data_IF_337006492982
#
_entry.id   IF_337006492982
#
_cell.length_a   1.000
_cell.length_b   1.000
_cell.length_c   1.000
_cell.angle_alpha   90.00
_cell.angle_beta   90.00
_cell.angle_gamma   90.00
#
_symmetry.space_group_name_H-M   'P 1'
#
loop_
_entity.id
_entity.type
_entity.pdbx_description
1 polymer ?
#
# COMPACT_ATOMS: atom_id res chain seq x y z
N UNK A 1 8.34 -41.46 -7.24
CA UNK A 1 7.12 -41.39 -6.63
C UNK A 1 6.98 -40.11 -7.44
N UNK A 2 4.84 -40.26 -7.86
CA UNK A 2 4.68 -39.39 -8.59
C UNK A 2 3.86 -38.04 -7.57
N UNK A 3 3.28 -37.14 -8.09
CA UNK A 3 2.52 -36.21 -7.68
C UNK A 3 0.89 -37.06 -7.37
N UNK A 4 0.43 -36.56 -6.06
CA UNK A 4 -0.84 -37.33 -5.48
C UNK A 4 -1.88 -37.12 -6.55
N UNK A 5 -2.49 -38.04 -7.06
CA UNK A 5 -4.10 -37.79 -7.76
C UNK A 5 -5.14 -36.49 -7.78
N UNK A 6 -4.86 -36.36 -6.27
CA UNK A 6 -5.95 -35.22 -6.22
C UNK A 6 -5.74 -34.09 -6.28
N UNK A 7 -3.90 -33.70 -6.25
CA UNK A 7 -3.13 -32.63 -6.82
C UNK A 7 -2.80 -32.39 -8.09
N UNK A 8 -2.99 -33.38 -8.57
CA UNK A 8 -2.74 -33.40 -10.32
C UNK A 8 -3.33 -31.90 -10.90
N UNK A 9 -3.17 -31.14 -12.17
CA UNK A 9 -3.75 -29.97 -12.22
C UNK A 9 -3.47 -28.58 -11.45
N UNK A 10 -3.11 -28.96 -10.55
CA UNK A 10 -3.33 -27.57 -9.50
C UNK A 10 -2.01 -26.89 -9.76
N UNK A 11 -1.98 -25.30 -9.79
CA UNK A 11 -0.82 -24.31 -10.02
C UNK A 11 -0.50 -24.10 -8.65
N UNK A 12 1.16 -23.24 -8.83
CA UNK A 12 1.24 -22.46 -8.00
C UNK A 12 1.46 -20.95 -8.60
N UNK A 13 1.83 -20.03 -7.81
CA UNK A 13 1.48 -18.94 -8.03
C UNK A 13 2.83 -17.44 -8.05
N UNK A 14 3.43 -17.21 -8.54
CA UNK A 14 4.34 -15.91 -8.30
C UNK A 14 4.00 -15.01 -8.74
N UNK A 15 3.72 -13.63 -7.38
CA UNK A 15 2.84 -11.91 -8.03
C UNK A 15 4.33 -11.15 -8.06
N UNK A 16 4.16 -10.12 -9.14
CA UNK A 16 4.82 -9.06 -9.24
C UNK A 16 4.19 -7.82 -10.19
N UNK A 17 4.89 -6.55 -9.75
CA UNK A 17 4.57 -5.49 -10.45
C UNK A 17 4.22 -5.87 -11.76
N UNK A 18 3.34 -5.51 -12.77
CA UNK A 18 3.41 -5.52 -13.90
C UNK A 18 4.33 -4.54 -14.41
N UNK A 19 5.44 -3.80 -14.23
CA UNK A 19 6.44 -2.81 -14.45
C UNK A 19 7.40 -3.65 -14.77
N UNK A 20 7.83 -5.04 -13.68
CA UNK A 20 8.57 -6.06 -14.00
C UNK A 20 8.85 -6.92 -15.18
N UNK A 21 7.57 -7.14 -16.13
CA UNK A 21 6.94 -7.91 -17.13
C UNK A 21 8.29 -7.94 -17.87
N UNK A 22 8.56 -6.67 -18.54
CA UNK A 22 9.50 -6.56 -19.29
C UNK A 22 10.68 -7.26 -19.33
N UNK A 23 11.67 -6.99 -18.20
CA UNK A 23 12.45 -7.61 -18.04
C UNK A 23 12.22 -9.06 -17.55
N UNK A 24 11.43 -9.22 -17.48
CA UNK A 24 10.59 -11.12 -17.24
C UNK A 24 10.73 -11.82 -18.27
N UNK A 25 10.04 -10.94 -19.78
CA UNK A 25 10.06 -11.75 -20.74
C UNK A 25 11.55 -11.38 -21.24
N UNK A 26 12.40 -10.80 -21.51
CA UNK A 26 13.53 -10.34 -21.60
C UNK A 26 15.01 -11.65 -21.10
N UNK A 27 14.49 -12.00 -19.86
CA UNK A 27 15.86 -12.89 -18.92
C UNK A 27 14.86 -14.22 -18.26
N UNK A 28 13.61 -14.08 -18.62
CA UNK A 28 12.47 -15.03 -17.52
C UNK A 28 12.51 -14.40 -16.19
N UNK A 29 11.60 -15.42 -15.16
CA UNK A 29 11.81 -15.11 -13.96
C UNK A 29 12.57 -15.63 -13.22
N UNK A 30 13.41 -14.82 -12.84
CA UNK A 30 15.00 -15.38 -12.07
C UNK A 30 15.01 -15.32 -10.42
N UNK A 31 15.62 -16.09 -10.01
CA UNK A 31 15.72 -16.26 -8.71
C UNK A 31 16.42 -14.84 -8.13
N UNK A 32 16.72 -14.39 -6.64
CA UNK A 32 17.37 -13.30 -6.65
C UNK A 32 18.64 -13.29 -6.91
N UNK A 33 19.39 -13.98 -6.06
CA UNK A 33 20.78 -14.22 -6.42
C UNK A 33 21.30 -13.50 -7.30
N UNK A 34 20.64 -14.17 -9.07
CA UNK A 34 20.56 -14.14 -10.27
C UNK A 34 20.26 -13.16 -11.02
N UNK A 35 19.08 -12.10 -10.43
CA UNK A 35 19.05 -10.97 -10.47
C UNK A 35 20.20 -10.07 -10.20
N UNK A 36 20.65 -10.44 -8.91
CA UNK A 36 21.22 -9.53 -8.59
C UNK A 36 22.92 -9.77 -9.12
N UNK A 37 23.40 -10.48 -9.34
CA UNK A 37 24.46 -11.10 -10.53
C UNK A 37 24.03 -10.05 -11.67
N UNK A 38 23.22 -10.59 -12.02
CA UNK A 38 23.19 -9.91 -13.85
C UNK A 38 22.64 -8.20 -13.61
N UNK A 39 22.35 -7.46 -12.75
CA UNK A 39 22.11 -6.18 -12.29
C UNK A 39 20.79 -6.05 -13.35
N UNK A 40 20.00 -6.64 -12.94
CA UNK A 40 18.58 -6.66 -13.38
C UNK A 40 17.61 -5.68 -12.48
N UNK A 41 17.41 -4.61 -13.25
CA UNK A 41 16.53 -3.94 -12.14
C UNK A 41 15.16 -4.42 -12.41
N UNK A 42 14.54 -4.02 -10.78
CA UNK A 42 13.43 -5.13 -10.52
C UNK A 42 12.70 -4.09 -9.17
N UNK A 43 11.47 -3.42 -9.37
CA UNK A 43 10.79 -3.01 -8.60
C UNK A 43 10.72 -3.82 -7.81
N UNK A 44 11.22 -3.99 -6.52
CA UNK A 44 11.12 -5.21 -5.33
C UNK A 44 10.11 -4.67 -4.11
N UNK A 45 8.97 -5.29 -4.27
CA UNK A 45 7.50 -5.56 -3.19
C UNK A 45 8.44 -6.31 -1.94
N UNK A 46 8.97 -7.18 -1.72
CA UNK A 46 9.26 -7.43 -0.77
C UNK A 46 10.25 -6.90 0.12
N UNK A 47 9.66 -7.10 1.88
CA UNK A 47 10.11 -6.53 2.82
C UNK A 47 12.09 -7.17 3.26
N UNK A 48 12.96 -6.06 3.51
CA UNK A 48 14.13 -6.03 3.81
C UNK A 48 14.28 -7.64 4.70
N UNK A 49 13.82 -7.35 5.62
CA UNK A 49 14.10 -8.45 6.79
C UNK A 49 13.78 -9.66 5.99
N UNK A 50 12.86 -9.72 5.60
CA UNK A 50 12.38 -11.13 4.68
C UNK A 50 13.33 -11.85 4.07
N UNK A 51 14.23 -10.52 2.96
CA UNK A 51 15.24 -10.66 2.22
C UNK A 51 16.50 -11.41 2.88
N UNK A 52 16.73 -10.74 3.97
CA UNK A 52 18.09 -11.23 4.85
C UNK A 52 17.94 -12.59 5.58
N UNK A 53 16.55 -12.68 5.61
CA UNK A 53 16.37 -14.37 6.06
C UNK A 53 16.41 -15.13 5.04
N UNK A 54 15.97 -14.68 3.87
CA UNK A 54 15.88 -15.87 2.55
C UNK A 54 17.20 -16.15 2.02
N UNK A 55 17.86 -15.01 2.01
CA UNK A 55 19.56 -15.45 1.80
C UNK A 55 20.07 -15.94 2.72
N UNK A 56 20.30 -16.35 3.88
CA UNK A 56 20.87 -17.10 4.91
C UNK A 56 20.05 -18.42 4.93
N UNK A 57 19.26 -18.66 4.77
CA UNK A 57 18.21 -19.86 4.78
C UNK A 57 18.20 -21.42 4.06
N UNK A 58 19.41 -21.76 4.61
CA UNK A 58 19.86 -23.18 3.58
C UNK A 58 18.48 -24.04 3.33
N UNK A 59 18.70 -24.65 2.13
CA UNK A 59 17.24 -25.69 1.25
C UNK A 59 17.93 -26.90 1.93
N UNK A 60 17.96 -27.92 2.86
CA UNK A 60 18.84 -29.72 2.61
C UNK A 60 18.83 -29.73 2.40
N UNK A 61 17.60 -30.39 1.23
CA UNK A 61 17.63 -31.10 0.08
C UNK A 61 18.16 -30.72 -1.27
N UNK A 62 18.68 -29.49 -0.93
CA UNK A 62 19.26 -29.17 -2.16
C UNK A 62 20.72 -29.37 -2.40
N UNK A 63 21.04 -29.91 -2.01
CA UNK A 63 22.80 -29.92 -1.76
C UNK A 63 23.45 -28.72 -2.00
N UNK A 64 22.90 -27.73 -0.95
CA UNK A 64 24.43 -26.48 -0.45
C UNK A 64 23.27 -25.15 -0.92
N UNK A 65 22.30 -25.19 -1.62
CA UNK A 65 21.21 -23.96 -1.95
C UNK A 65 20.41 -23.32 -0.51
N UNK A 66 20.26 -22.02 -1.23
CA UNK A 66 19.53 -21.20 -0.01
C UNK A 66 18.46 -20.59 -0.82
N UNK A 67 17.10 -20.26 -0.18
CA UNK A 67 16.06 -19.77 -0.49
C UNK A 67 16.47 -18.72 -1.38
N UNK A 68 17.23 -18.16 -1.80
CA UNK A 68 17.25 -16.52 -2.49
C UNK A 68 18.36 -17.48 -4.18
N UNK A 69 18.17 -18.61 -4.06
CA UNK A 69 18.53 -19.45 -5.24
C UNK A 69 17.49 -20.26 -6.08
N UNK A 70 16.52 -19.91 -5.43
CA UNK A 70 14.97 -20.19 -5.75
C UNK A 70 14.45 -19.04 -6.49
N UNK A 71 13.08 -19.33 -7.24
CA UNK A 71 12.19 -18.93 -7.55
C UNK A 71 10.85 -19.17 -6.97
N UNK A 72 10.29 -18.37 -6.07
CA UNK A 72 9.12 -18.64 -4.91
C UNK A 72 7.87 -18.59 -5.85
N UNK A 73 7.16 -19.53 -5.60
CA UNK A 73 5.93 -19.75 -6.15
C UNK A 73 4.77 -20.22 -4.93
N UNK A 74 3.92 -19.24 -4.52
CA UNK A 74 2.78 -19.99 -3.43
C UNK A 74 1.69 -21.34 -4.20
N UNK A 75 1.69 -22.25 -2.85
CA UNK A 75 0.16 -22.72 -3.63
C UNK A 75 -0.70 -22.05 -3.16
N UNK A 76 -0.65 -21.26 -2.79
CA UNK A 76 -2.02 -20.37 -2.58
C UNK A 76 -2.28 -18.83 -3.06
N UNK A 77 -3.37 -19.15 -3.66
CA UNK A 77 -3.93 -17.77 -4.54
C UNK A 77 -3.78 -16.44 -3.70
N UNK A 78 -3.81 -16.20 -2.35
CA UNK A 78 -3.90 -15.23 -1.54
C UNK A 78 -3.01 -15.35 -0.75
N UNK A 79 -1.95 -14.69 -0.07
CA UNK A 79 -1.23 -14.60 0.80
C UNK A 79 -1.04 -13.38 1.77
N UNK A 80 -0.59 -13.62 3.42
CA UNK A 80 -1.04 -12.68 4.20
C UNK A 80 0.43 -11.88 3.76
N UNK A 81 1.48 -11.99 3.16
CA UNK A 81 2.60 -11.11 2.53
C UNK A 81 2.08 -10.14 1.54
N UNK A 82 1.25 -10.55 0.59
CA UNK A 82 0.22 -9.65 -0.41
C UNK A 82 -0.38 -8.60 0.73
N UNK A 83 -0.92 -9.13 1.63
CA UNK A 83 -1.80 -8.50 2.19
C UNK A 83 -1.32 -7.23 2.65
N UNK A 84 -0.02 -7.73 3.21
CA UNK A 84 1.34 -6.88 4.23
C UNK A 84 1.39 -5.29 3.27
N UNK A 85 2.29 -6.02 2.17
CA UNK A 85 2.56 -5.23 1.04
C UNK A 85 1.43 -4.26 0.58
N UNK A 86 -0.08 -4.08 0.43
CA UNK A 86 -1.00 -3.55 0.23
C UNK A 86 -1.31 -3.11 1.48
N UNK A 87 -1.24 -3.25 2.74
CA UNK A 87 -1.90 -2.28 3.36
C UNK A 87 -0.76 -1.41 3.98
N UNK A 88 0.60 -1.14 3.70
CA UNK A 88 1.87 -0.68 3.82
C UNK A 88 1.16 0.68 2.44
N UNK A 89 0.59 0.91 2.18
CA UNK A 89 0.01 1.30 0.49
C UNK A 89 1.48 1.95 0.03
N UNK A 90 2.45 0.91 -0.42
CA UNK A 90 3.45 0.84 -1.61
C UNK A 90 3.09 0.48 -3.01
N UNK A 91 2.23 -0.43 -3.39
CA UNK A 91 1.67 -0.82 -4.56
C UNK A 91 0.38 -0.81 -4.45
N UNK A 92 0.19 -0.16 -5.52
CA UNK A 92 -1.11 -0.29 -6.37
C UNK A 92 -2.16 -1.95 -6.91
N UNK A 93 -2.15 -2.50 -5.68
CA UNK A 93 -2.77 -3.98 -6.05
C UNK A 93 -3.03 -4.21 -7.68
N UNK A 94 -4.35 -3.31 -8.27
CA UNK A 94 -4.66 -3.42 -9.71
C UNK A 94 -3.46 -3.75 -10.82
N UNK A 95 -2.09 -3.30 -10.20
CA UNK A 95 -1.26 -3.58 -11.16
C UNK A 95 0.14 -4.95 -10.47
N UNK A 96 -0.54 -5.34 -9.81
CA UNK A 96 -0.52 -6.34 -9.47
C UNK A 96 -0.64 -7.84 -10.63
N UNK A 97 0.43 -8.78 -11.07
CA UNK A 97 0.10 -9.91 -11.89
C UNK A 97 0.72 -11.14 -11.26
N UNK A 98 0.25 -12.30 -11.85
CA UNK A 98 0.58 -13.67 -11.29
C UNK A 98 0.92 -14.38 -12.19
N UNK A 99 1.95 -14.85 -12.58
CA UNK A 99 2.37 -16.09 -13.08
C UNK A 99 2.15 -17.28 -12.35
N UNK A 100 1.49 -17.89 -13.19
CA UNK A 100 0.35 -19.53 -12.89
C UNK A 100 1.76 -20.73 -13.71
N UNK A 101 2.33 -21.57 -12.50
CA UNK A 101 3.28 -23.01 -13.02
C UNK A 101 2.38 -24.61 -12.72
N UNK A 102 2.29 -25.41 -13.25
CA UNK A 102 1.48 -26.14 -12.83
C UNK A 102 2.71 -27.02 -11.80
N UNK A 103 2.31 -27.47 -10.98
CA UNK A 103 2.86 -27.85 -9.71
C UNK A 103 3.54 -29.39 -10.08
N UNK A 104 3.47 -30.09 -11.58
CA UNK A 104 3.72 -30.74 -12.40
C UNK A 104 5.51 -31.22 -12.62
N UNK A 105 5.56 -28.99 -12.32
CA UNK A 105 7.19 -28.86 -12.65
C UNK A 105 8.31 -29.52 -11.55
N UNK A 106 7.56 -29.88 -10.55
CA UNK A 106 8.92 -30.90 -9.52
C UNK A 106 9.50 -31.97 -10.20
N UNK A 107 8.36 -32.84 -11.01
CA UNK A 107 8.61 -33.88 -11.61
C UNK A 107 9.49 -33.71 -13.05
N UNK A 108 9.48 -32.79 -13.69
CA UNK A 108 9.37 -32.35 -14.85
C UNK A 108 11.56 -31.59 -14.69
N UNK A 109 11.60 -30.98 -13.41
CA UNK A 109 12.76 -29.53 -13.59
C UNK A 109 13.90 -29.95 -12.40
N UNK A 110 14.62 -30.72 -12.53
CA UNK A 110 15.75 -30.71 -11.40
C UNK A 110 15.92 -29.68 -10.26
N UNK A 111 15.99 -30.20 -9.47
CA UNK A 111 16.46 -29.29 -8.34
C UNK A 111 15.32 -28.95 -7.61
N UNK A 112 13.76 -28.39 -8.20
CA UNK A 112 12.46 -28.02 -7.35
C UNK A 112 12.40 -28.58 -5.95
N UNK A 113 11.92 -27.83 -5.42
CA UNK A 113 11.71 -28.08 -3.83
C UNK A 113 10.29 -27.50 -3.38
N UNK A 114 9.83 -28.25 -2.83
CA UNK A 114 8.43 -27.04 -1.85
C UNK A 114 8.59 -27.27 -0.27
N UNK A 115 8.44 -26.41 0.23
CA UNK A 115 8.08 -26.31 1.62
C UNK A 115 6.72 -26.62 2.39
N UNK A 116 6.70 -26.96 3.54
CA UNK A 116 5.62 -26.92 4.14
C UNK A 116 4.82 -25.75 4.74
N UNK A 117 5.62 -24.72 5.10
CA UNK A 117 5.41 -23.05 5.21
C UNK A 117 6.43 -22.15 4.31
N UNK A 118 5.97 -20.67 5.00
CA UNK A 118 6.58 -19.86 4.44
C UNK A 118 8.16 -19.87 4.09
N UNK A 119 9.08 -19.98 3.35
CA UNK A 119 10.49 -19.93 3.43
C UNK A 119 11.38 -18.64 3.99
N UNK A 120 10.44 -17.91 4.80
CA UNK A 120 10.95 -16.97 6.01
C UNK A 120 11.05 -16.58 6.76
N UNK A 121 10.62 -18.35 7.77
CA UNK A 121 10.49 -18.38 9.23
C UNK A 121 11.63 -17.98 10.09
N UNK A 122 11.69 -17.93 10.87
CA UNK A 122 12.77 -17.66 12.26
C UNK A 122 13.52 -19.03 12.43
N UNK A 123 12.63 -20.16 12.40
CA UNK A 123 12.50 -21.42 12.42
C UNK A 123 12.99 -22.10 10.55
N UNK A 124 13.56 -22.51 10.24
CA UNK A 124 13.16 -22.94 8.84
C UNK A 124 12.09 -23.80 8.74
N UNK A 125 11.26 -23.92 7.34
CA UNK A 125 10.22 -24.80 7.49
C UNK A 125 10.86 -26.24 6.57
N UNK A 126 10.13 -27.13 7.05
CA UNK A 126 10.80 -28.48 6.09
C UNK A 126 10.34 -28.32 4.47
N UNK A 127 11.58 -28.48 3.97
CA UNK A 127 11.84 -28.28 2.75
C UNK A 127 11.70 -30.20 2.02
N UNK A 128 11.34 -30.13 1.16
CA UNK A 128 11.01 -31.34 0.17
C UNK A 128 11.36 -31.06 -1.26
N UNK A 129 11.92 -32.32 -1.58
CA UNK A 129 12.30 -32.87 -3.14
C UNK A 129 11.66 -33.50 -4.12
N UNK A 130 11.99 -33.69 -5.31
CA UNK A 130 11.19 -34.68 -6.09
C UNK A 130 11.19 -36.39 -5.47
N UNK A 131 11.80 -36.64 -4.11
CA UNK A 131 12.58 -37.74 -3.57
C UNK A 131 11.48 -38.30 -3.02
N UNK A 132 10.84 -37.08 -2.51
CA UNK A 132 9.41 -36.70 -1.20
C UNK A 132 8.42 -36.32 -1.72
N UNK A 133 7.66 -36.24 -3.21
CA UNK A 133 6.49 -35.66 -3.69
C UNK A 133 5.51 -35.99 -2.89
N UNK A 134 5.34 -37.38 -2.16
CA UNK A 134 4.08 -37.99 -1.43
C UNK A 134 3.87 -36.73 0.03
N UNK A 135 4.61 -35.88 0.05
CA UNK A 135 4.59 -35.42 1.51
C UNK A 135 4.06 -33.67 1.09
N UNK A 136 3.90 -33.73 -0.47
CA UNK A 136 2.32 -32.81 -0.69
C UNK A 136 1.33 -33.51 -0.16
N UNK A 137 1.00 -34.54 0.37
CA UNK A 137 0.09 -34.75 1.08
C UNK A 137 -0.12 -34.14 2.49
N UNK A 138 1.36 -33.74 3.11
CA UNK A 138 0.92 -33.79 4.67
C UNK A 138 0.81 -31.53 4.36
N UNK A 139 0.95 -31.31 3.32
CA UNK A 139 0.42 -29.57 3.33
C UNK A 139 -0.63 -29.33 3.68
N UNK A 140 -1.02 -27.90 4.53
CA UNK A 140 -2.49 -27.69 5.62
C UNK A 140 -3.00 -27.07 3.77
N UNK A 141 -3.54 -28.00 2.86
CA UNK A 141 -4.46 -27.58 2.31
C UNK A 141 -5.36 -26.98 2.52
N UNK A 142 -6.16 -26.75 3.22
CA UNK A 142 -7.38 -26.13 4.26
C UNK A 142 -6.69 -24.56 4.45
N UNK A 143 -5.58 -24.15 4.84
CA UNK A 143 -4.89 -23.02 5.31
C UNK A 143 -4.90 -22.44 3.71
N UNK A 144 -4.05 -23.29 2.60
CA UNK A 144 -3.65 -22.98 1.52
C UNK A 144 -4.82 -22.30 0.54
N UNK A 145 -5.83 -23.07 0.64
CA UNK A 145 -7.03 -22.23 0.20
C UNK A 145 -7.67 -21.67 0.20
N UNK A 146 -7.86 -21.34 2.40
CA UNK A 146 -8.65 -20.44 2.50
C UNK A 146 -8.76 -19.09 1.59
N UNK A 147 -9.88 -18.39 1.80
CA UNK A 147 -10.12 -17.35 1.04
C UNK A 147 -10.33 -16.11 1.95
N UNK A 148 -10.42 -16.58 3.65
CA UNK A 148 -10.40 -15.71 4.77
C UNK A 148 -8.77 -14.68 4.50
N UNK A 149 -8.94 -13.15 5.23
CA UNK A 149 -7.66 -12.56 5.35
C UNK A 149 -7.10 -12.81 6.17
N UNK A 150 -8.18 -13.01 7.47
CA UNK A 150 -7.82 -12.80 8.80
C UNK A 150 -6.76 -14.72 9.00
N UNK A 151 -5.88 -14.63 9.90
CA UNK A 151 -5.41 -15.83 10.51
C UNK A 151 -5.46 -16.17 11.67
N UNK A 152 -6.49 -17.41 12.02
CA UNK A 152 -6.25 -17.98 13.82
C UNK A 152 -5.12 -17.56 14.06
N UNK A 153 -4.07 -18.05 13.40
CA UNK A 153 -2.83 -18.24 14.69
C UNK A 153 -1.25 -18.30 13.42
N UNK A 154 0.07 -17.80 13.97
CA UNK A 154 1.16 -17.97 12.99
C UNK A 154 1.32 -18.79 11.86
N UNK A 155 1.26 -20.02 12.83
CA UNK A 155 1.74 -21.38 12.43
C UNK A 155 0.66 -21.49 10.88
N UNK A 156 -0.52 -21.28 11.50
CA UNK A 156 -1.88 -21.76 10.21
C UNK A 156 -1.16 -20.31 8.79
N UNK A 157 -0.99 -18.94 9.14
CA UNK A 157 -0.35 -17.92 8.48
C UNK A 157 0.58 -18.15 8.00
N UNK A 158 1.39 -18.95 8.31
CA UNK A 158 2.69 -19.56 7.48
C UNK A 158 2.77 -20.65 7.07
N UNK A 159 1.72 -21.90 7.31
CA UNK A 159 1.55 -23.05 6.22
C UNK A 159 0.86 -22.91 4.93
N UNK A 160 -0.20 -21.23 5.25
CA UNK A 160 -0.97 -20.55 4.31
C UNK A 160 -0.05 -20.40 3.19
N UNK A 161 1.10 -19.77 3.32
CA UNK A 161 2.21 -19.56 2.20
C UNK A 161 3.14 -20.54 2.39
N UNK A 162 2.58 -22.11 2.23
CA UNK A 162 3.84 -22.87 1.63
C UNK A 162 4.07 -22.31 0.46
N UNK A 163 5.54 -22.58 -0.13
CA UNK A 163 6.19 -22.85 -1.40
C UNK A 163 6.19 -23.45 -2.27
N UNK A 164 6.56 -23.63 -3.14
CA UNK A 164 7.40 -24.11 -4.67
C UNK A 164 8.35 -23.24 -4.69
N UNK A 165 9.37 -24.14 -5.17
CA UNK A 165 10.43 -23.29 -5.28
C UNK A 165 11.50 -24.08 -6.09
N UNK A 166 11.58 -22.97 -7.56
CA UNK A 166 12.08 -23.14 -8.71
C UNK A 166 13.43 -22.54 -9.18
N UNK A 167 14.42 -23.66 -9.03
CA UNK A 167 16.06 -23.41 -8.85
C UNK A 167 16.53 -22.54 -10.25
N UNK A 168 17.05 -21.76 -10.00
CA UNK A 168 17.61 -20.62 -10.91
C UNK A 168 16.21 -19.39 -11.29
N UNK A 169 15.39 -19.96 -12.31
CA UNK A 169 14.33 -19.15 -13.19
C UNK A 169 13.89 -19.82 -13.75
N UNK A 170 12.74 -19.08 -13.86
CA UNK A 170 11.29 -19.49 -14.82
C UNK A 170 10.96 -18.83 -16.04
N UNK A 171 11.37 -19.50 -17.25
CA UNK A 171 10.94 -18.90 -18.70
C UNK A 171 9.56 -19.01 -19.05
N UNK A 172 9.10 -17.60 -19.77
CA UNK A 172 7.95 -16.88 -19.81
C UNK A 172 6.98 -18.42 -20.79
N UNK A 173 7.82 -19.14 -21.72
CA UNK A 173 7.15 -20.27 -22.39
C UNK A 173 6.71 -21.55 -21.14
N UNK A 174 7.66 -21.49 -20.14
CA UNK A 174 7.07 -22.48 -19.27
C UNK A 174 6.06 -21.62 -17.90
N UNK A 175 5.17 -21.13 -18.22
CA UNK A 175 4.01 -19.91 -17.66
C UNK A 175 2.54 -20.85 -18.58
N UNK A 176 1.77 -21.66 -17.90
CA UNK A 176 0.99 -22.14 -18.15
C UNK A 176 -0.22 -20.66 -18.43
N UNK A 177 -0.41 -19.64 -17.29
CA UNK A 177 -1.51 -18.43 -17.60
C UNK A 177 -0.99 -17.25 -16.59
N UNK A 178 -1.12 -16.23 -17.19
CA UNK A 178 -1.13 -14.80 -16.36
C UNK A 178 -2.54 -14.31 -15.53
N UNK A 179 -2.52 -14.24 -14.77
CA UNK A 179 -3.75 -13.96 -14.14
C UNK A 179 -3.78 -12.21 -13.91
N UNK A 180 -4.50 -11.06 -14.04
CA UNK A 180 -4.51 -10.04 -13.89
C UNK A 180 -6.22 -9.62 -13.55
N UNK A 181 -6.05 -8.02 -12.51
CA UNK A 181 -6.98 -7.31 -12.29
C UNK A 181 -8.02 -7.37 -12.79
N UNK A 182 -8.23 -6.65 -14.41
CA UNK A 182 -9.05 -6.49 -15.24
C UNK A 182 -8.70 -5.94 -16.89
N UNK A 183 -9.63 -6.00 -17.65
CA UNK A 183 -9.24 -5.84 -18.75
C UNK A 183 -8.17 -4.22 -19.18
N UNK A 184 -8.41 -3.49 -18.20
CA UNK A 184 -7.37 -2.83 -18.45
C UNK A 184 -5.84 -3.42 -18.26
N UNK A 185 -5.46 -3.79 -17.36
CA UNK A 185 -4.34 -4.33 -16.99
C UNK A 185 -3.97 -4.99 -18.25
N UNK A 186 -4.61 -6.36 -18.36
CA UNK A 186 -4.83 -7.26 -19.70
C UNK A 186 -4.07 -6.49 -20.93
N UNK A 187 -4.86 -5.42 -21.20
CA UNK A 187 -4.07 -4.50 -22.62
C UNK A 187 -2.88 -3.83 -22.56
N UNK A 188 -2.60 -3.64 -21.12
CA UNK A 188 -1.46 -3.38 -21.09
C UNK A 188 -0.41 -4.06 -21.03
N UNK A 189 -0.61 -5.84 -20.01
CA UNK A 189 0.11 -6.86 -20.25
C UNK A 189 0.49 -7.19 -22.28
N UNK A 190 -0.50 -7.31 -22.77
CA UNK A 190 -0.82 -7.53 -23.99
C UNK A 190 0.05 -7.00 -25.05
N UNK A 191 0.46 -5.35 -24.73
CA UNK A 191 1.10 -4.50 -25.11
C UNK A 191 2.47 -4.77 -24.92
N UNK A 192 2.99 -4.85 -23.68
CA UNK A 192 4.52 -5.04 -23.38
C UNK A 192 5.03 -6.56 -24.17
N UNK A 193 4.23 -7.69 -24.03
CA UNK A 193 3.97 -9.16 -24.75
C UNK A 193 4.30 -8.20 -26.24
N UNK A 194 3.44 -7.88 -26.80
CA UNK A 194 3.99 -7.37 -28.47
C UNK A 194 4.60 -6.48 -29.01
N UNK A 195 5.23 -5.71 -27.61
CA UNK A 195 6.41 -4.80 -28.19
C UNK A 195 7.67 -5.86 -28.17
N UNK A 196 8.03 -6.84 -27.38
CA UNK A 196 8.60 -7.41 -27.23
C UNK A 196 8.43 -8.42 -28.67
N UNK A 197 7.39 -8.71 -29.30
CA UNK A 197 7.05 -9.86 -30.03
C UNK A 197 6.85 -11.53 -30.18
N UNK A 198 6.46 -11.34 -28.62
CA UNK A 198 6.48 -13.08 -28.21
C UNK A 198 4.87 -12.32 -28.00
N UNK A 199 4.48 -13.93 -27.56
CA UNK A 199 2.59 -14.08 -27.68
C UNK A 199 2.44 -14.48 -25.86
N UNK A 200 1.88 -13.89 -25.24
CA UNK A 200 1.44 -14.03 -24.06
C UNK A 200 1.08 -15.13 -23.74
N UNK A 201 1.13 -15.98 -22.46
CA UNK A 201 0.56 -16.98 -21.99
C UNK A 201 -0.82 -16.79 -21.58
N UNK A 202 -1.72 -17.63 -21.91
CA UNK A 202 -3.09 -17.09 -21.81
C UNK A 202 -3.42 -16.48 -20.64
N UNK A 203 -4.10 -14.82 -20.78
CA UNK A 203 -4.31 -13.80 -19.77
C UNK A 203 -6.10 -14.65 -19.36
N UNK A 204 -5.86 -14.54 -17.45
CA UNK A 204 -6.89 -15.07 -17.17
C UNK A 204 -7.80 -13.89 -15.95
N UNK A 205 -8.84 -13.41 -15.60
CA UNK A 205 -9.26 -13.17 -14.49
C UNK A 205 -9.74 -13.76 -13.32
N UNK A 206 -9.03 -13.95 -12.11
CA UNK A 206 -9.73 -14.62 -11.11
C UNK A 206 -9.20 -13.52 -9.91
N UNK A 207 -10.70 -13.08 -9.08
CA UNK A 207 -10.97 -12.84 -8.31
C UNK A 207 -10.20 -13.35 -6.73
N UNK A 208 -9.86 -14.79 -6.78
CA UNK A 208 -9.24 -15.63 -5.81
C UNK A 208 -8.02 -15.10 -5.74
N UNK A 209 -7.22 -14.20 -6.13
CA UNK A 209 -5.74 -13.82 -6.25
C UNK A 209 -5.72 -12.17 -5.56
N UNK A 210 -6.75 -11.75 -5.48
CA UNK A 210 -7.16 -10.26 -5.06
C UNK A 210 -7.77 -10.07 -4.07
N UNK A 211 -7.31 -8.94 -2.85
CA UNK A 211 -8.20 -8.54 -1.96
C UNK A 211 -9.25 -7.48 -2.14
N UNK A 212 -10.05 -7.65 -2.31
CA UNK A 212 -11.60 -7.09 -3.03
C UNK A 212 -12.61 -6.70 -1.57
N UNK A 213 -12.62 -4.64 -2.04
CA UNK A 213 -13.66 -4.44 -1.11
C UNK A 213 -15.06 -4.63 -1.37
N UNK A 214 -15.69 -5.87 -0.33
CA UNK A 214 -16.89 -6.54 -0.84
C UNK A 214 -17.65 -5.77 -0.14
N UNK A 215 -17.68 -4.59 0.86
CA UNK A 215 -18.61 -3.89 1.56
C UNK A 215 -18.99 -2.71 0.46
N UNK A 216 -18.23 -1.94 -0.64
CA UNK A 216 -18.56 -0.87 -1.36
C UNK A 216 -18.81 -1.67 -2.77
N UNK A 217 -19.82 -2.81 -2.83
CA UNK A 217 -20.47 -3.21 -3.99
C UNK A 217 -19.49 -2.80 -5.60
N UNK A 218 -18.40 -3.43 -5.45
CA UNK A 218 -17.62 -3.18 -6.66
C UNK A 218 -16.16 -4.08 -6.67
N UNK A 219 -15.64 -4.49 -7.60
CA UNK A 219 -14.31 -5.17 -7.74
C UNK A 219 -12.96 -3.54 -7.55
N UNK A 220 -12.88 -3.08 -6.07
CA UNK A 220 -12.09 -2.14 -5.28
C UNK A 220 -11.27 -3.11 -4.89
N UNK A 221 -10.24 -2.69 -4.71
CA UNK A 221 -9.05 -2.54 -4.18
C UNK A 221 -9.29 -2.25 -2.52
N UNK A 222 -8.82 -2.91 -1.63
CA UNK A 222 -9.04 -2.91 -0.17
C UNK A 222 -8.01 -1.36 0.04
N UNK A 223 -7.18 -1.13 -0.59
CA UNK A 223 -6.56 0.12 -0.16
C UNK A 223 -6.03 0.54 -1.50
N UNK A 224 -6.26 2.18 -1.99
CA UNK A 224 -5.56 2.77 -2.96
C UNK A 224 -4.17 2.71 -2.36
N UNK A 225 -3.69 2.52 -3.50
CA UNK A 225 -2.18 2.43 -3.47
C UNK A 225 -1.86 4.07 -4.23
N UNK A 226 -0.59 3.99 -4.23
CA UNK A 226 0.31 5.04 -3.97
C UNK A 226 0.37 5.80 -5.68
N UNK A 227 0.74 5.00 -6.70
CA UNK A 227 0.29 6.25 -7.84
C UNK A 227 -1.24 5.95 -8.50
N UNK A 228 -2.07 5.94 -7.72
CA UNK A 228 -3.70 5.76 -8.36
C UNK A 228 -4.34 6.68 -7.14
N UNK A 229 -3.89 6.92 -5.61
CA UNK A 229 -3.89 8.20 -5.52
C UNK A 229 -3.30 9.70 -5.30
N UNK A 230 -1.88 9.34 -6.17
CA UNK A 230 -1.19 10.50 -6.45
C UNK A 230 -1.88 11.29 -7.86
N UNK A 231 -2.30 10.59 -8.87
CA UNK A 231 -3.10 10.70 -9.75
C UNK A 231 -4.56 11.09 -9.50
N UNK A 232 -5.31 10.86 -8.19
CA UNK A 232 -6.68 11.08 -8.17
C UNK A 232 -6.81 12.44 -7.53
N UNK A 233 -5.06 12.90 -6.41
CA UNK A 233 -5.25 13.78 -6.47
C UNK A 233 -4.89 15.07 -7.16
N UNK A 234 -3.81 14.94 -8.51
CA UNK A 234 -3.48 15.15 -9.08
C UNK A 234 -4.92 15.97 -10.14
N UNK A 235 -5.76 15.22 -10.28
CA UNK A 235 -6.78 15.47 -11.01
C UNK A 235 -7.85 15.99 -10.41
N UNK A 236 -7.66 15.83 -8.72
CA UNK A 236 -9.24 16.51 -8.08
C UNK A 236 -8.56 18.29 -7.76
N UNK A 237 -7.36 18.46 -7.72
CA UNK A 237 -6.68 19.72 -7.80
C UNK A 237 -7.04 20.17 -9.09
N UNK A 238 -6.43 19.57 -10.32
CA UNK A 238 -6.54 20.83 -11.68
C UNK A 238 -8.14 20.77 -12.08
N UNK A 239 -8.89 19.90 -11.63
CA UNK A 239 -10.52 20.56 -11.64
C UNK A 239 -10.93 21.10 -10.48
N UNK A 240 -10.84 21.45 -9.31
CA UNK A 240 -10.82 22.96 -8.15
C UNK A 240 -10.47 23.72 -9.08
N UNK A 241 -8.64 24.20 -9.87
CA UNK A 241 -8.63 25.24 -10.61
C UNK A 241 -9.21 25.87 -11.70
N UNK A 242 -9.91 24.13 -11.98
CA UNK A 242 -10.61 24.95 -13.36
C UNK A 242 -12.20 25.50 -13.09
N UNK A 243 -12.69 25.21 -11.71
CA UNK A 243 -13.97 25.72 -11.16
C UNK A 243 -13.87 26.93 -11.26
N UNK A 244 -14.38 28.00 -12.25
CA UNK A 244 -15.14 29.41 -12.41
C UNK A 244 -15.81 30.07 -11.20
N UNK A 245 -15.30 31.22 -11.14
CA UNK A 245 -16.18 32.57 -9.66
C UNK A 245 -17.55 32.17 -9.64
N UNK A 246 -17.71 31.26 -8.71
CA UNK A 246 -19.33 30.82 -7.88
C UNK A 246 -19.04 31.64 -6.87
N UNK A 247 -19.41 32.61 -6.40
CA UNK A 247 -19.66 33.23 -4.99
C UNK A 247 -18.99 31.88 -3.93
N UNK A 248 -17.86 31.71 -2.87
CA UNK A 248 -18.14 30.69 -2.01
C UNK A 248 -18.58 31.45 -0.92
N UNK A 249 -19.37 30.28 0.17
CA UNK A 249 -19.38 30.89 1.21
C UNK A 249 -18.35 31.58 2.37
N UNK A 250 -17.28 31.71 1.93
CA UNK A 250 -16.26 32.02 2.63
C UNK A 250 -15.49 32.65 1.78
N UNK A 251 -14.95 34.04 2.34
CA UNK A 251 -14.26 34.79 1.06
C UNK A 251 -12.52 34.37 1.28
N UNK A 252 -12.24 33.49 1.99
CA UNK A 252 -10.59 33.37 2.63
C UNK A 252 -10.74 32.34 3.55
N UNK A 253 -9.52 31.72 3.39
CA UNK A 253 -8.76 30.53 4.67
C UNK A 253 -9.27 30.86 5.78
N UNK A 254 -9.05 32.58 6.47
CA UNK A 254 -8.85 33.49 7.57
C UNK A 254 -10.73 33.22 7.72
N UNK A 255 -10.98 33.74 6.98
CA UNK A 255 -12.84 33.44 7.44
C UNK A 255 -13.54 32.20 7.35
N UNK A 256 -13.03 31.22 6.89
CA UNK A 256 -13.52 30.27 7.11
C UNK A 256 -13.07 29.50 8.31
N UNK A 257 -11.78 29.73 8.67
CA UNK A 257 -11.25 29.34 10.10
C UNK A 257 -12.38 30.32 11.45
N UNK A 258 -12.31 31.24 11.00
CA UNK A 258 -12.92 32.19 12.02
C UNK A 258 -14.36 31.25 12.09
N UNK A 259 -15.40 31.00 11.02
CA UNK A 259 -16.60 30.21 11.14
C UNK A 259 -16.19 28.76 11.76
N UNK A 260 -15.47 28.11 11.83
CA UNK A 260 -15.00 26.86 12.11
C UNK A 260 -15.08 26.80 13.77
N UNK A 261 -14.09 27.85 14.11
CA UNK A 261 -13.61 27.96 15.53
C UNK A 261 -15.31 28.40 16.31
N UNK A 262 -16.38 29.24 15.81
CA UNK A 262 -17.26 29.84 16.31
C UNK A 262 -18.28 28.16 15.82
N UNK A 263 -18.55 27.66 15.10
CA UNK A 263 -19.25 26.54 15.21
C UNK A 263 -17.80 25.30 13.92
N UNK A 264 -17.95 24.38 14.88
CA UNK A 264 -16.85 23.68 13.98
C UNK A 264 -18.10 22.90 12.98
N UNK A 265 -19.10 22.38 12.97
CA UNK A 265 -19.97 22.34 12.10
C UNK A 265 -20.48 23.03 10.77
N UNK A 266 -19.71 24.38 11.00
CA UNK A 266 -20.24 25.16 10.00
C UNK A 266 -19.34 25.01 8.13
N UNK A 267 -18.87 23.48 8.17
CA UNK A 267 -18.67 23.24 6.94
C UNK A 267 -19.48 21.71 6.47
N UNK A 268 -19.93 21.33 5.70
CA UNK A 268 -20.86 20.03 5.71
C UNK A 268 -19.84 18.82 6.10
N UNK A 269 -18.66 18.60 5.52
CA UNK A 269 -18.01 17.61 5.70
C UNK A 269 -17.25 17.30 7.48
N UNK A 270 -17.20 18.64 8.20
CA UNK A 270 -17.16 18.65 9.50
C UNK A 270 -17.87 18.47 10.46
N UNK A 271 -19.03 18.36 10.17
CA UNK A 271 -20.20 18.12 11.04
C UNK A 271 -21.00 16.89 10.59
N UNK A 272 -20.39 16.17 9.23
CA UNK A 272 -20.54 14.74 8.76
C UNK A 272 -19.43 13.62 10.16
N UNK A 273 -18.42 14.48 9.99
CA UNK A 273 -17.51 13.58 10.89
C UNK A 273 -17.71 14.49 12.72
N UNK A 274 -18.44 15.20 13.11
CA UNK A 274 -18.46 15.75 14.48
C UNK A 274 -19.21 14.48 14.94
N UNK A 275 -18.86 14.20 16.11
CA UNK A 275 -19.29 13.01 17.19
C UNK A 275 -19.46 11.41 16.32
N UNK A 276 -18.91 11.19 15.46
CA UNK A 276 -18.92 9.82 14.67
C UNK A 276 -17.54 9.36 15.58
N UNK A 277 -18.23 8.10 16.39
CA UNK A 277 -17.33 7.63 17.23
C UNK A 277 -16.21 6.45 16.55
N UNK A 278 -14.83 6.64 17.28
CA UNK A 278 -13.89 5.47 16.99
C UNK A 278 -13.68 4.72 17.89
N UNK A 279 -14.74 3.77 17.69
CA UNK A 279 -14.82 2.28 18.80
C UNK A 279 -13.71 1.30 18.30
N UNK A 280 -12.43 1.50 18.40
CA UNK A 280 -11.08 0.91 17.64
C UNK A 280 -9.86 1.67 18.39
N UNK A 281 -9.02 0.57 18.81
CA UNK A 281 -7.70 1.59 19.60
C UNK A 281 -6.91 2.02 18.36
N UNK A 282 -6.16 2.71 18.64
CA UNK A 282 -5.73 3.34 19.87
C UNK A 282 -6.69 4.37 20.01
N UNK A 283 -7.30 5.16 19.46
CA UNK A 283 -8.41 6.37 19.36
C UNK A 283 -9.47 6.15 20.56
N UNK A 284 -9.53 7.10 21.22
CA UNK A 284 -10.54 7.25 22.37
C UNK A 284 -11.21 8.11 22.85
N UNK A 285 -11.21 9.35 21.29
CA UNK A 285 -12.44 10.52 21.01
C UNK A 285 -12.72 10.13 19.44
N UNK A 286 -13.99 11.05 19.95
CA UNK A 286 -14.62 10.79 18.14
C UNK A 286 -13.85 11.51 17.22
N UNK A 287 -14.21 11.57 16.28
CA UNK A 287 -12.89 12.13 14.59
C UNK A 287 -13.06 14.03 14.60
N UNK A 288 -14.80 14.32 15.17
CA UNK A 288 -14.79 15.64 15.08
C UNK A 288 -13.72 16.05 16.17
N UNK A 289 -13.93 15.61 17.37
CA UNK A 289 -12.91 16.20 18.66
C UNK A 289 -11.79 15.96 18.29
N UNK A 290 -10.93 14.75 17.71
CA UNK A 290 -9.81 14.35 17.35
C UNK A 290 -9.22 15.51 16.40
N UNK A 291 -10.27 15.69 15.47
CA UNK A 291 -9.44 17.13 14.27
C UNK A 291 -9.61 18.42 15.14
N UNK A 292 -10.04 18.86 15.98
CA UNK A 292 -9.94 20.23 17.11
C UNK A 292 -8.66 19.79 17.58
N UNK A 293 -8.44 19.11 18.32
CA UNK A 293 -7.30 18.77 19.22
C UNK A 293 -5.95 18.68 18.11
N UNK A 294 -5.58 18.30 17.02
CA UNK A 294 -4.72 17.76 16.32
C UNK A 294 -4.79 19.89 15.67
N UNK A 295 -5.96 20.13 15.14
CA UNK A 295 -5.53 22.05 14.54
C UNK A 295 -5.15 22.56 15.99
N UNK A 296 -5.66 22.13 17.04
CA UNK A 296 -4.81 23.22 18.11
C UNK A 296 -3.35 23.12 18.95
N UNK A 297 -3.10 21.78 18.35
CA UNK A 297 -1.83 21.11 18.59
C UNK A 297 -0.53 21.46 17.97
N UNK A 298 -0.96 22.34 16.67
CA UNK A 298 0.03 22.79 15.65
C UNK A 298 0.50 23.58 16.44
N UNK A 299 0.83 24.76 17.50
CA UNK A 299 1.48 25.64 17.92
C UNK A 299 2.28 25.20 18.67
N UNK A 300 2.25 23.94 19.36
CA UNK A 300 3.58 23.10 20.01
C UNK A 300 4.74 23.03 19.34
N UNK A 301 4.84 22.44 17.98
CA UNK A 301 5.53 22.37 16.82
C UNK A 301 6.13 23.64 16.01
N UNK A 302 8.05 23.56 16.17
CA UNK A 302 8.36 24.38 15.47
C UNK A 302 8.16 24.25 13.84
N UNK A 303 7.86 23.31 13.73
CA UNK A 303 7.53 23.30 12.30
C UNK A 303 6.65 24.06 11.34
N UNK A 304 5.88 24.44 12.74
CA UNK A 304 4.69 25.02 12.32
C UNK A 304 4.78 26.55 12.80
N UNK A 305 5.45 26.44 13.79
CA UNK A 305 5.72 27.96 14.22
C UNK A 305 6.52 29.05 13.12
N UNK A 306 7.44 28.22 13.03
CA UNK A 306 8.86 28.61 11.56
C UNK A 306 7.64 29.32 10.23
N UNK A 307 6.19 28.75 10.24
CA UNK A 307 5.84 29.09 8.77
C UNK A 307 4.91 30.61 8.79
N UNK A 308 4.91 31.36 7.82
CA UNK A 308 4.26 32.30 7.19
C UNK A 308 2.76 32.16 8.19
N UNK A 309 2.75 33.70 8.11
CA UNK A 309 1.44 33.26 9.07
C UNK A 309 -0.32 32.70 7.74
N UNK A 310 0.07 33.03 6.25
CA UNK A 310 -0.82 32.61 5.58
C UNK A 310 -0.81 30.58 5.89
N UNK A 311 0.56 30.34 5.58
CA UNK A 311 0.83 29.11 5.47
C UNK A 311 0.05 28.42 6.67
N UNK A 312 0.65 28.90 8.12
CA UNK A 312 -0.28 28.27 9.19
C UNK A 312 -2.20 28.69 9.00
N UNK A 313 -2.63 29.32 8.32
CA UNK A 313 -4.13 29.52 7.99
C UNK A 313 -3.69 28.17 7.05
N UNK A 314 -3.55 27.88 5.89
CA UNK A 314 -3.37 26.73 5.44
C UNK A 314 -3.43 25.43 6.22
N UNK A 315 -2.15 24.97 6.75
CA UNK A 315 -1.91 24.01 7.84
C UNK A 315 -3.24 23.80 8.52
N UNK A 316 -3.51 24.85 9.69
CA UNK A 316 -4.40 25.05 10.28
C UNK A 316 -5.77 24.48 9.91
N UNK A 317 -6.00 25.12 8.51
CA UNK A 317 -7.46 24.19 7.76
C UNK A 317 -7.33 22.62 7.37
N UNK A 318 -5.99 22.71 6.68
CA UNK A 318 -5.97 21.12 6.94
C UNK A 318 -5.82 20.32 7.80
N UNK A 319 -5.87 20.61 8.68
CA UNK A 319 -5.67 19.81 10.42
C UNK A 319 -6.62 19.61 10.78
N UNK A 320 -7.75 20.56 10.54
CA UNK A 320 -9.28 20.44 10.39
C UNK A 320 -10.02 19.26 9.95
N UNK A 321 -9.40 19.34 8.35
CA UNK A 321 -10.37 18.72 7.55
C UNK A 321 -9.46 17.15 7.17
N UNK A 322 -7.96 16.88 7.79
CA UNK A 322 -6.98 15.32 7.48
C UNK A 322 -8.30 14.31 7.39
N UNK A 323 -9.20 14.38 8.77
CA UNK A 323 -10.15 13.52 8.66
C UNK A 323 -11.25 12.79 7.96
N UNK A 324 -11.80 14.03 7.76
CA UNK A 324 -13.37 14.23 6.83
C UNK A 324 -13.06 13.14 5.96
N UNK A 325 -12.22 12.59 5.47
CA UNK A 325 -12.36 11.21 4.40
C UNK A 325 -13.11 10.11 4.95
N UNK A 326 -13.11 10.37 6.63
CA UNK A 326 -13.55 8.87 7.57
C UNK A 326 -15.51 9.04 7.61
N UNK A 327 -15.49 10.66 7.11
CA UNK A 327 -17.19 10.76 7.09
C UNK A 327 -17.66 10.09 5.84
N UNK A 328 -19.03 10.31 5.74
CA UNK A 328 -19.71 10.78 6.94
C UNK A 328 -20.42 9.42 7.71
N UNK A 329 -20.71 9.69 8.90
CA UNK A 329 -21.36 9.55 10.29
C UNK A 329 -22.25 7.98 10.10
N UNK A 330 -23.60 8.49 8.88
CA UNK A 330 -24.20 7.75 8.55
C UNK A 330 -23.95 6.51 7.41
N UNK A 331 -22.36 6.54 7.07
CA UNK A 331 -21.84 5.45 6.72
C UNK A 331 -21.44 4.11 7.55
N UNK A 332 -21.34 4.36 8.89
CA UNK A 332 -20.52 3.67 9.98
C UNK A 332 -22.12 2.66 11.12
N UNK A 333 -23.23 3.37 10.85
CA UNK A 333 -24.35 2.60 11.46
C UNK A 333 -24.36 3.14 12.96
N UNK A 334 -24.98 2.69 13.93
CA UNK A 334 -24.84 3.05 14.95
C UNK A 334 -24.15 2.75 15.98
N UNK A 335 -22.74 2.29 15.53
CA UNK A 335 -21.42 1.41 16.65
C UNK A 335 -20.77 2.41 15.68
N UNK A 336 -20.53 2.91 15.09
CA UNK A 336 -19.60 3.88 14.48
C UNK A 336 -18.35 3.29 14.02
N UNK A 337 -17.42 4.02 14.03
CA UNK A 337 -16.05 2.66 13.62
C UNK A 337 -15.75 1.43 14.20
N UNK A 338 -15.85 0.72 13.96
CA UNK A 338 -15.26 -0.35 14.86
C UNK A 338 -14.15 -0.61 13.88
N UNK A 339 -12.94 0.12 13.09
CA UNK A 339 -12.06 -0.60 12.57
C UNK A 339 -11.82 1.19 11.76
N UNK A 340 -10.20 0.89 11.56
CA UNK A 340 -10.26 1.82 11.09
C UNK A 340 -10.55 2.10 9.33
N UNK A 341 -10.38 3.36 8.82
CA UNK A 341 -10.32 3.35 7.26
C UNK A 341 -9.35 3.71 6.77
N UNK A 342 -9.15 2.59 5.98
CA UNK A 342 -7.83 2.72 5.23
C UNK A 342 -7.69 3.32 3.83
N UNK A 343 -9.09 3.91 3.69
CA UNK A 343 -9.26 4.79 2.31
C UNK A 343 -9.40 6.16 2.53
N UNK A 344 -9.74 6.57 4.04
CA UNK A 344 -10.06 8.19 3.99
C UNK A 344 -9.36 9.05 3.25
N UNK A 345 -8.23 9.01 3.18
CA UNK A 345 -7.54 9.82 2.31
C UNK A 345 -7.96 9.95 0.51
N UNK A 346 -8.10 9.24 -0.13
CA UNK A 346 -8.63 9.00 -1.41
C UNK A 346 -10.40 9.28 -1.72
N UNK A 347 -10.91 9.10 -0.25
CA UNK A 347 -12.20 9.35 0.38
C UNK A 347 -12.57 11.10 0.58
N UNK A 348 -11.38 11.72 1.17
CA UNK A 348 -11.41 13.07 1.37
C UNK A 348 -11.36 13.95 -0.30
N UNK A 349 -11.14 13.59 -1.15
CA UNK A 349 -10.98 14.33 -2.31
C UNK A 349 -12.03 14.50 -2.94
N UNK A 350 -13.38 14.13 -2.92
CA UNK A 350 -14.83 14.81 -2.99
C UNK A 350 -14.66 15.68 -2.06
N UNK A 351 -14.70 15.06 -1.23
CA UNK A 351 -15.13 16.48 -0.16
C UNK A 351 -14.48 17.35 -0.33
N UNK A 352 -12.72 17.40 -0.34
CA UNK A 352 -11.83 18.59 -1.08
C UNK A 352 -12.43 19.16 -1.88
N UNK A 353 -13.07 19.30 -3.13
CA UNK A 353 -13.57 19.12 -4.01
C UNK A 353 -14.33 19.97 -4.19
N UNK A 354 -15.91 19.40 -3.05
CA UNK A 354 -16.91 20.42 -2.86
C UNK A 354 -16.76 21.90 -1.87
N UNK A 355 -15.71 21.50 -0.83
CA UNK A 355 -14.78 22.51 -0.07
C UNK A 355 -14.54 23.76 -0.60
N UNK A 356 -13.71 23.09 -1.37
CA UNK A 356 -12.71 24.52 -2.11
C UNK A 356 -13.56 24.94 -3.35
N UNK A 357 -14.57 24.25 -3.97
CA UNK A 357 -15.42 25.08 -4.87
C UNK A 357 -16.86 26.05 -4.72
N UNK A 358 -16.52 25.17 -3.38
CA UNK A 358 -18.29 25.64 -3.19
C UNK A 358 -18.01 27.11 -1.52
N UNK A 359 -17.14 26.08 -0.78
CA UNK A 359 -17.27 27.05 0.89
C UNK A 359 -16.29 28.32 0.61
N UNK A 360 -15.31 27.97 0.42
CA UNK A 360 -13.76 28.47 0.62
C UNK A 360 -13.31 28.93 -0.67
N UNK A 361 -13.09 30.54 -0.64
CA UNK A 361 -12.85 31.34 -1.93
C UNK A 361 -11.27 31.92 -1.62
N UNK A 362 -10.62 32.66 -1.94
CA UNK A 362 -9.26 33.72 -2.27
C UNK A 362 -8.34 32.79 -2.31
N UNK A 363 -8.01 31.78 -2.29
CA UNK A 363 -6.86 30.55 -2.70
C UNK A 363 -6.49 30.72 -3.96
N UNK A 364 -4.94 30.88 -4.21
CA UNK A 364 -4.47 30.78 -5.02
C UNK A 364 -4.07 29.26 -5.50
N UNK A 365 -3.64 28.66 -6.65
CA UNK A 365 -3.64 27.64 -6.59
C UNK A 365 -2.42 26.51 -5.95
N UNK A 366 -1.46 26.92 -5.53
CA UNK A 366 -0.48 26.29 -4.74
C UNK A 366 -0.91 26.21 -3.26
N UNK A 367 -1.87 27.25 -2.74
CA UNK A 367 -2.81 26.92 -1.31
C UNK A 367 -3.52 25.95 -1.53
N UNK A 368 -4.71 25.73 -2.93
CA UNK A 368 -5.25 24.81 -3.20
C UNK A 368 -5.00 23.71 -2.82
N UNK A 369 -3.16 23.32 -3.74
CA UNK A 369 -2.28 22.04 -3.40
C UNK A 369 -2.14 21.82 -2.43
N UNK A 370 -1.47 22.88 -1.62
CA UNK A 370 -1.41 22.68 -0.40
C UNK A 370 -2.22 21.92 0.45
N UNK A 371 -3.78 22.77 0.80
CA UNK A 371 -4.27 22.00 1.72
C UNK A 371 -4.83 20.20 0.67
N UNK A 372 -5.46 20.13 -0.22
CA UNK A 372 -5.57 18.73 -0.76
C UNK A 372 -4.29 17.80 -0.85
N UNK A 373 -3.12 17.95 -0.69
CA UNK A 373 -1.64 17.23 -0.47
C UNK A 373 -1.77 17.26 0.95
N UNK A 374 -2.23 18.31 2.04
CA UNK A 374 -2.21 17.81 4.06
C UNK A 374 -2.94 17.32 4.25
N UNK A 375 -4.25 17.02 3.56
CA UNK A 375 -5.24 16.24 4.30
C UNK A 375 -5.09 15.21 3.63
N UNK A 376 -4.43 14.62 2.47
CA UNK A 376 -4.80 13.74 1.90
C UNK A 376 -3.47 12.54 1.78
N UNK A 377 -2.20 13.41 2.55
CA UNK A 377 -1.40 12.75 2.69
C UNK A 377 -0.93 12.70 4.27
N UNK A 378 -1.74 12.72 5.24
CA UNK A 378 -2.06 13.29 6.63
C UNK A 378 -1.19 12.46 7.39
N UNK A 379 -0.96 10.90 7.18
CA UNK A 379 -0.73 9.93 7.75
C UNK A 379 0.68 9.58 6.96
N UNK A 380 1.34 10.76 5.84
CA UNK A 380 2.23 10.18 5.10
C UNK A 380 3.64 9.46 6.03
N UNK A 381 4.04 10.90 6.50
CA UNK A 381 5.00 10.79 7.54
C UNK A 381 5.18 9.81 8.61
N UNK A 382 4.06 9.68 9.22
CA UNK A 382 3.70 8.75 10.36
C UNK A 382 4.02 7.09 9.65
N UNK A 383 2.96 7.03 8.24
CA UNK A 383 3.18 5.58 7.73
C UNK A 383 4.67 5.00 7.66
N UNK A 384 5.67 6.44 7.06
CA UNK A 384 7.41 5.93 6.75
C UNK A 384 8.09 5.77 7.86
N UNK A 385 7.52 6.33 8.88
CA UNK A 385 8.56 6.10 10.14
C UNK A 385 8.23 5.35 10.82
N UNK A 386 6.94 4.75 10.71
CA UNK A 386 6.66 3.56 11.64
C UNK A 386 6.04 2.25 11.16
N UNK A 387 5.46 2.52 10.14
CA UNK A 387 4.95 1.32 9.41
C UNK A 387 5.40 0.97 7.76
N UNK A 388 6.93 1.35 7.80
CA UNK A 388 6.77 1.10 6.47
C UNK A 388 6.61 1.62 4.77
N UNK A 389 6.03 2.51 4.93
CA UNK A 389 5.58 3.64 3.89
C UNK A 389 6.90 3.85 3.00
N UNK A 390 6.77 3.54 1.30
CA UNK A 390 8.16 4.62 0.86
C UNK A 390 8.40 5.89 1.10
N UNK A 391 9.73 6.21 1.35
CA UNK A 391 9.70 7.83 1.26
C UNK A 391 9.72 8.11 0.26
N UNK A 392 9.79 8.09 -0.72
CA UNK A 392 10.13 8.31 -2.39
C UNK A 392 8.26 8.79 -2.77
N UNK A 393 7.36 8.10 -2.30
CA UNK A 393 5.87 9.14 -2.63
C UNK A 393 6.08 10.17 -1.48
N UNK A 394 6.61 10.28 -0.39
CA UNK A 394 6.94 12.01 0.28
C UNK A 394 7.24 13.16 -0.81
N UNK A 395 8.42 12.90 -1.12
CA UNK A 395 9.29 13.15 -2.56
C UNK A 395 8.66 13.40 -3.71
N UNK A 396 8.05 12.78 -4.14
CA UNK A 396 7.10 12.87 -5.52
C UNK A 396 5.84 13.80 -5.07
N UNK A 397 5.80 14.48 -3.53
CA UNK A 397 4.54 15.31 -3.63
C UNK A 397 4.69 16.67 -3.32
N UNK A 398 6.00 16.49 -2.77
CA UNK A 398 6.86 18.13 -2.12
C UNK A 398 7.38 18.95 -3.23
N UNK A 399 7.06 20.44 -2.73
CA UNK A 399 8.10 20.71 -3.72
C UNK A 399 8.95 21.72 -2.92
N UNK A 400 9.05 21.54 -2.11
CA UNK A 400 10.01 22.48 -1.28
C UNK A 400 10.15 22.60 0.02
N UNK A 401 11.33 22.99 1.05
CA UNK A 401 10.76 22.94 2.35
C UNK A 401 9.93 23.29 2.74
N UNK A 402 9.09 24.26 2.30
CA UNK A 402 7.37 24.91 3.32
C UNK A 402 6.82 23.09 3.42
N UNK A 403 6.27 23.11 1.92
CA UNK A 403 5.51 21.52 1.90
C UNK A 403 5.65 20.78 3.48
N UNK A 404 6.98 19.92 2.84
CA UNK A 404 7.68 19.22 4.12
C UNK A 404 7.25 20.24 5.23
N UNK A 405 7.59 21.38 5.66
CA UNK A 405 7.49 21.79 7.35
C UNK A 405 5.77 21.33 7.72
N UNK A 406 5.01 21.70 6.82
CA UNK A 406 3.78 21.78 6.85
C UNK A 406 3.26 20.38 6.96
N UNK A 407 3.57 19.19 6.53
CA UNK A 407 2.93 17.38 6.39
C UNK A 407 3.99 17.23 7.45
N UNK A 408 5.14 17.76 8.30
CA UNK A 408 5.52 17.29 9.32
C UNK A 408 4.92 17.97 10.24
N UNK A 409 4.32 19.19 10.41
CA UNK A 409 3.79 19.35 11.46
C UNK A 409 2.14 18.90 12.06
N UNK A 410 1.61 18.57 10.55
CA UNK A 410 0.17 17.92 10.89
C UNK A 410 0.68 16.45 11.67
N UNK A 411 1.26 15.79 10.96
CA UNK A 411 1.72 14.73 11.34
C UNK A 411 2.38 14.37 12.58
N UNK A 412 2.73 15.41 13.23
CA UNK A 412 3.17 15.64 15.01
C UNK A 412 2.13 15.89 15.69
N UNK A 413 1.26 16.86 15.18
CA UNK A 413 0.09 17.15 15.58
C UNK A 413 -0.89 16.22 15.87
N UNK A 414 -1.04 15.14 14.94
CA UNK A 414 -1.93 14.14 14.95
C UNK A 414 -1.30 12.75 15.64
N UNK A 415 -0.16 12.66 15.60
CA UNK A 415 0.37 11.82 16.71
C UNK A 415 0.32 11.95 17.60
N UNK A 416 0.86 13.51 18.35
CA UNK A 416 0.95 13.92 19.81
C UNK A 416 -0.97 13.92 20.18
N UNK A 417 -1.65 13.84 19.57
CA UNK A 417 -2.81 14.21 20.20
C UNK A 417 -3.25 12.79 20.22
N UNK A 418 -2.78 11.71 19.61
CA UNK A 418 -3.31 10.16 19.96
C UNK A 418 -2.66 9.45 21.12
N UNK A 419 -1.02 9.47 20.71
CA UNK A 419 0.00 9.69 22.11
C UNK A 419 1.33 10.31 22.03
N UNK A 420 1.32 11.22 22.74
CA UNK A 420 2.50 11.67 22.56
C UNK A 420 3.86 11.47 22.78
N UNK A 421 3.87 10.06 23.45
CA UNK A 421 5.03 9.49 23.46
C UNK A 421 5.63 8.59 21.85
N UNK A 422 4.32 8.98 20.77
CA UNK A 422 4.77 8.76 19.51
C UNK A 422 5.77 9.41 18.69
N UNK A 423 5.30 10.99 19.34
CA UNK A 423 6.70 11.72 18.71
C UNK A 423 7.86 12.08 19.33
N UNK A 424 8.06 11.31 20.47
CA UNK A 424 8.93 11.45 20.90
C UNK A 424 10.12 10.09 20.68
N UNK A 425 9.36 8.86 20.44
CA UNK A 425 9.55 7.68 19.73
C UNK A 425 10.20 8.16 18.47
N UNK A 426 9.57 8.63 17.37
CA UNK A 426 9.88 8.77 16.33
C UNK A 426 10.72 9.82 16.01
N UNK A 427 10.92 10.88 16.89
CA UNK A 427 11.53 11.95 16.43
C UNK A 427 13.27 12.05 15.62
N UNK A 428 13.63 11.46 16.04
CA UNK A 428 15.00 11.31 15.29
C UNK A 428 14.74 10.60 14.11
N UNK A 429 13.87 9.64 13.71
CA UNK A 429 13.51 9.08 12.29
C UNK A 429 12.95 10.14 11.35
N UNK A 430 11.85 11.00 11.94
CA UNK A 430 11.58 11.85 11.24
C UNK A 430 12.42 13.54 10.91
N UNK A 431 13.62 13.48 11.72
CA UNK A 431 14.62 14.93 11.42
C UNK A 431 15.09 13.70 10.20
N UNK A 432 15.28 12.34 10.49
CA UNK A 432 16.18 11.86 9.03
C UNK A 432 15.61 11.90 7.78
N UNK A 433 14.33 11.72 7.92
CA UNK A 433 13.47 11.89 6.63
C UNK A 433 13.29 13.28 6.09
N UNK A 434 13.11 14.08 7.19
CA UNK A 434 13.81 15.80 6.85
C UNK A 434 14.59 15.79 5.91
N UNK A 435 15.84 15.52 6.42
CA UNK A 435 17.28 15.70 5.61
C UNK A 435 17.50 15.17 4.70
N UNK A 436 16.75 14.22 4.25
CA UNK A 436 17.20 13.45 3.24
C UNK A 436 16.27 13.98 2.28
N UNK A 437 14.65 14.48 2.55
CA UNK A 437 13.77 14.95 1.33
C UNK A 437 14.42 16.21 1.08
N UNK A 438 14.89 16.82 1.89
CA UNK A 438 15.47 18.48 1.76
C UNK A 438 16.69 17.94 0.66
N UNK A 439 17.67 17.48 1.02
CA UNK A 439 18.56 16.67 -0.10
C UNK A 439 17.94 16.62 -1.40
N UNK A 440 17.05 15.73 -1.86
CA UNK A 440 16.60 15.66 -2.76
C UNK A 440 15.66 16.52 -3.29
N UNK A 441 14.80 17.46 -3.12
CA UNK A 441 14.59 18.58 -3.33
C UNK A 441 15.50 19.65 -3.69
N UNK A 442 16.70 19.68 -3.40
CA UNK A 442 17.77 20.47 -3.68
C UNK A 442 18.73 20.01 -4.97
N UNK A 443 18.29 18.72 -5.13
CA UNK A 443 19.09 17.62 -6.41
C UNK A 443 18.63 18.09 -7.66
N UNK A 444 17.54 18.17 -7.05
CA UNK A 444 16.15 18.46 -8.64
C UNK A 444 15.56 19.90 -8.74
N UNK A 445 16.27 20.58 -8.20
CA UNK A 445 16.35 22.16 -7.97
C UNK A 445 17.43 22.82 -8.92
#
# INVERSE_FOLDING_TARGET
MSIPQGLRGRYAYHFTLVDNLESIIDSGLLCTNLKNERGISHENIAEQVIQGRRSTMPVPCSGGNFVHDYVPFYFSKKTSMQLGVINKKNVDQPLLIYFAIPIEIIEQTAGVVFSDASANTDTPPNFYNVFSVNMLNSLNWDAIDDKKWGCPTDDYRHQKMAELLVPNGVQISEVSYIVVWNEWIKKEVEKIFQAKSIQPPTIKYDEGHYYINFYEGGRKSIVTGPRFLKHEVEKTISDICKSINIPKKYGSARAALDAIAYDFSSIKELDDIDGLRASYGPHSDDVGTHSKKVADGLAQFPEYNDLSNQDKEIVRLAAYFHDIGKGPKSRWGQDGMTKADNDHAVKSLPMLKRILTEDIGGLSEDNIRKIVILVTYDDLIGDIVAKGRDEKQLVDIIKDENDLKMLVAIAKADMNSINMAWVMIHNQSIECLKNRALQKIECDS
#
